data_IF_056894439461
#
_entry.id   IF_056894439461
#
_cell.length_a   1.000
_cell.length_b   1.000
_cell.length_c   1.000
_cell.angle_alpha   90.00
_cell.angle_beta   90.00
_cell.angle_gamma   90.00
#
_symmetry.space_group_name_H-M   'P 1'
#
loop_
_entity.id
_entity.type
_entity.pdbx_description
1 polymer ?
#
# COMPACT_ATOMS: atom_id res chain seq x y z
N UNK A 1 31.45 0.92 -14.68
CA UNK A 1 32.43 1.38 -13.08
C UNK A 1 31.90 0.37 -11.84
N UNK A 2 32.49 -0.27 -10.99
CA UNK A 2 32.67 -0.53 -10.07
C UNK A 2 32.52 0.83 -8.89
N UNK A 3 31.82 1.32 -8.49
CA UNK A 3 32.17 1.88 -7.39
C UNK A 3 32.64 1.15 -6.03
N UNK A 4 33.54 1.81 -5.49
CA UNK A 4 33.86 1.29 -4.41
C UNK A 4 32.62 0.83 -2.91
N UNK A 5 32.27 -0.54 -2.90
CA UNK A 5 31.03 -0.99 -1.60
C UNK A 5 31.26 0.21 -0.41
N UNK A 6 32.70 0.51 -0.34
CA UNK A 6 32.84 1.04 1.54
C UNK A 6 32.33 2.07 1.28
N UNK A 7 32.35 3.28 -0.15
CA UNK A 7 32.09 4.66 -0.44
C UNK A 7 30.90 4.68 -0.78
N UNK A 8 29.95 3.40 -0.92
CA UNK A 8 28.26 3.29 -1.20
C UNK A 8 27.76 3.16 -0.27
N UNK A 9 28.14 2.57 1.33
CA UNK A 9 28.03 2.34 2.10
C UNK A 9 27.78 3.40 3.07
N UNK A 10 28.79 3.94 2.95
CA UNK A 10 29.20 5.37 4.17
C UNK A 10 28.09 6.55 3.40
N UNK A 11 28.05 6.48 1.77
CA UNK A 11 27.29 7.26 1.01
C UNK A 11 25.50 7.11 1.82
N UNK A 12 25.09 6.02 1.44
CA UNK A 12 23.72 5.13 2.36
C UNK A 12 23.69 5.72 3.42
N UNK A 13 24.57 5.02 4.39
CA UNK A 13 24.12 6.04 5.67
C UNK A 13 24.14 7.39 6.15
N UNK A 14 25.08 8.40 5.29
CA UNK A 14 24.77 9.60 5.79
C UNK A 14 23.45 10.07 5.44
N UNK A 15 22.71 9.59 3.63
CA UNK A 15 21.49 9.74 3.16
C UNK A 15 20.60 9.31 3.89
N UNK A 16 20.85 8.26 4.66
CA UNK A 16 19.65 8.03 5.76
C UNK A 16 19.32 8.53 6.92
N UNK A 17 20.86 9.05 7.19
CA UNK A 17 20.67 9.66 8.65
C UNK A 17 19.80 10.62 8.80
N UNK A 18 20.06 11.45 7.30
CA UNK A 18 18.97 12.55 7.40
C UNK A 18 17.38 12.53 7.00
N UNK A 19 17.37 11.32 6.11
CA UNK A 19 16.06 11.32 5.76
C UNK A 19 14.83 10.31 7.39
N UNK A 20 15.81 9.92 8.22
CA UNK A 20 15.13 9.76 9.47
C UNK A 20 14.38 11.22 10.36
N UNK A 21 14.71 12.36 9.75
CA UNK A 21 14.34 13.41 10.31
C UNK A 21 13.22 14.01 9.50
N UNK A 22 12.93 13.39 8.21
CA UNK A 22 11.70 13.86 7.10
C UNK A 22 10.98 12.79 7.22
N UNK A 23 8.94 12.87 6.99
CA UNK A 23 8.76 12.24 6.92
C UNK A 23 8.53 11.96 5.33
N UNK A 24 9.47 11.55 4.55
CA UNK A 24 9.85 10.77 3.42
C UNK A 24 9.71 9.55 3.34
N UNK A 25 8.79 8.68 2.33
CA UNK A 25 9.01 7.26 2.37
C UNK A 25 9.95 6.88 1.13
N UNK A 26 11.16 6.47 1.67
CA UNK A 26 11.97 5.69 0.60
C UNK A 26 12.04 4.03 1.10
N UNK A 27 12.70 3.16 0.22
CA UNK A 27 12.90 1.98 -0.07
C UNK A 27 14.34 1.70 0.40
N UNK A 28 14.32 0.45 1.23
CA UNK A 28 15.33 0.04 1.99
C UNK A 28 15.47 -1.67 1.98
N UNK A 29 15.84 -2.35 1.03
CA UNK A 29 15.74 -3.66 0.62
C UNK A 29 14.26 -3.88 0.40
N UNK A 30 13.91 -4.92 1.28
CA UNK A 30 12.53 -5.49 0.86
C UNK A 30 11.55 -4.16 1.39
N UNK A 31 11.47 -3.23 2.03
CA UNK A 31 10.83 -2.37 3.10
C UNK A 31 10.75 -1.12 2.41
N UNK A 32 9.69 -1.10 2.70
CA UNK A 32 9.60 1.15 2.80
C UNK A 32 9.66 1.47 4.28
N UNK A 33 10.58 2.64 4.26
CA UNK A 33 10.90 3.30 6.20
C UNK A 33 10.10 4.68 5.57
N UNK A 34 9.12 4.83 6.43
CA UNK A 34 8.92 6.42 6.69
C UNK A 34 8.92 6.68 8.29
N UNK A 35 10.33 7.64 8.38
CA UNK A 35 11.15 7.82 9.74
C UNK A 35 10.83 6.69 10.70
N UNK A 36 10.19 6.59 11.97
CA UNK A 36 10.63 5.32 12.49
C UNK A 36 9.25 3.96 12.17
N UNK A 37 8.40 4.32 11.35
CA UNK A 37 7.51 3.25 10.61
C UNK A 37 8.39 2.29 9.66
N UNK A 38 8.50 1.00 9.84
CA UNK A 38 8.50 0.30 8.56
C UNK A 38 7.29 -0.78 8.27
N UNK A 39 7.25 -0.64 6.83
CA UNK A 39 6.36 -1.17 5.88
C UNK A 39 6.75 -2.53 5.41
N UNK A 40 6.37 -3.02 5.36
CA UNK A 40 7.23 -4.82 4.71
C UNK A 40 6.07 -5.38 4.19
N UNK A 41 6.36 -5.63 2.64
CA UNK A 41 5.73 -7.04 2.20
C UNK A 41 5.29 -8.13 2.51
N UNK A 42 4.35 -8.37 2.24
CA UNK A 42 4.12 -10.04 3.27
C UNK A 42 2.86 -10.57 2.22
N UNK A 43 2.57 -12.14 2.68
CA UNK A 43 2.03 -13.19 1.60
C UNK A 43 0.69 -12.37 1.66
N UNK A 44 0.02 -11.74 2.80
CA UNK A 44 -1.44 -11.72 3.17
C UNK A 44 -0.96 -10.00 2.81
N UNK A 45 -0.44 -9.38 2.19
CA UNK A 45 -0.22 -7.77 2.38
C UNK A 45 0.71 -7.03 2.43
N UNK A 46 0.71 -5.72 3.39
CA UNK A 46 1.56 -5.11 3.86
C UNK A 46 1.66 -5.23 5.49
N UNK A 47 2.57 -5.66 6.24
CA UNK A 47 2.74 -5.35 7.54
C UNK A 47 3.55 -3.76 7.93
N UNK A 48 2.91 -3.17 8.97
CA UNK A 48 3.30 -1.74 9.85
C UNK A 48 4.19 -2.45 11.12
N UNK A 49 5.08 -1.84 11.29
CA UNK A 49 5.91 -1.76 13.05
C UNK A 49 6.52 -0.94 12.99
N UNK A 50 5.81 -0.11 14.27
CA UNK A 50 6.99 1.20 14.91
C UNK A 50 7.82 0.81 15.36
N UNK A 51 9.47 0.98 15.20
CA UNK A 51 10.57 0.53 15.65
C UNK A 51 11.07 1.54 17.11
N UNK A 52 9.90 2.23 17.80
CA UNK A 52 10.32 3.18 19.01
C UNK A 52 9.64 2.32 19.46
N UNK A 53 8.32 1.52 19.40
CA UNK A 53 7.58 0.81 20.61
C UNK A 53 7.90 -1.15 20.19
N UNK A 54 8.75 -0.62 18.79
CA UNK A 54 8.79 -2.33 18.60
C UNK A 54 7.20 -3.05 18.67
N UNK A 55 6.27 -2.62 18.00
CA UNK A 55 5.11 -3.10 18.23
C UNK A 55 4.10 -3.28 16.41
N UNK A 56 3.66 -3.84 16.28
CA UNK A 56 3.35 -4.49 14.72
C UNK A 56 1.97 -3.28 15.22
N UNK A 57 1.67 -2.80 14.09
CA UNK A 57 0.40 -1.53 14.23
C UNK A 57 -0.56 -2.15 13.48
N UNK A 58 -0.47 -2.31 12.00
CA UNK A 58 -1.31 -3.30 11.33
C UNK A 58 -1.17 -4.32 10.37
N UNK A 59 -1.79 -4.93 9.48
CA UNK A 59 -1.53 -5.04 8.33
C UNK A 59 -2.31 -4.85 7.19
N UNK A 60 -2.94 -4.17 6.01
CA UNK A 60 -3.01 -4.10 5.29
C UNK A 60 -3.03 -4.43 3.91
N UNK A 61 -3.86 -4.66 2.90
CA UNK A 61 -4.17 -5.50 1.82
C UNK A 61 -3.30 -4.08 0.56
N UNK A 62 -3.75 -3.04 0.43
CA UNK A 62 -3.30 -2.31 -0.54
C UNK A 62 -1.63 -1.82 0.43
N UNK A 63 -0.74 -0.92 -0.79
CA UNK A 63 0.15 -0.13 -0.34
C UNK A 63 -0.06 0.96 0.02
N UNK A 64 -0.74 1.78 -0.39
CA UNK A 64 -1.32 3.26 -0.14
C UNK A 64 -1.86 3.12 0.94
N UNK A 65 -2.63 2.28 1.55
CA UNK A 65 -2.74 2.10 2.63
C UNK A 65 -1.95 1.78 3.93
N UNK A 66 -1.07 1.33 3.60
CA UNK A 66 0.28 1.20 4.11
C UNK A 66 0.61 2.75 4.77
N UNK A 67 0.81 3.31 3.21
CA UNK A 67 1.58 4.56 3.16
C UNK A 67 0.42 5.69 4.56
N UNK A 68 -1.00 5.81 3.99
CA UNK A 68 -1.58 6.38 4.54
C UNK A 68 -1.17 6.36 5.80
N UNK A 69 -1.75 5.04 6.47
CA UNK A 69 -1.57 5.15 7.39
C UNK A 69 0.04 4.94 8.71
N UNK A 70 1.43 4.89 7.61
CA UNK A 70 2.81 5.31 8.30
C UNK A 70 2.53 6.82 8.55
N UNK A 71 2.00 7.95 7.22
CA UNK A 71 2.41 8.95 7.01
C UNK A 71 1.33 9.91 8.17
N UNK A 72 0.08 9.43 8.47
CA UNK A 72 -0.61 9.86 9.70
C UNK A 72 0.02 9.65 11.12
N UNK A 73 0.47 8.59 11.03
CA UNK A 73 1.39 8.37 11.77
C UNK A 73 2.50 8.70 12.93
N UNK A 74 3.18 9.08 11.74
CA UNK A 74 4.53 10.26 11.78
C UNK A 74 3.94 11.40 12.00
N UNK A 75 3.08 11.93 11.73
CA UNK A 75 3.02 13.56 11.19
C UNK A 75 2.20 13.60 12.53
N UNK A 76 1.70 12.64 13.42
CA UNK A 76 0.68 13.17 14.49
C UNK A 76 -0.54 13.51 13.94
N UNK A 77 -1.29 13.15 12.92
CA UNK A 77 -2.43 13.34 12.74
C UNK A 77 -3.64 12.86 13.42
N UNK A 78 -4.50 13.19 14.13
CA UNK A 78 -5.41 12.34 14.62
C UNK A 78 -6.25 11.55 13.45
N UNK A 79 -6.32 10.58 13.45
CA UNK A 79 -7.14 9.91 12.04
C UNK A 79 -7.61 8.36 12.97
N UNK A 80 -8.88 8.15 12.23
CA UNK A 80 -9.38 6.60 12.84
C UNK A 80 -8.63 5.52 11.82
N UNK A 81 -7.75 4.90 12.70
CA UNK A 81 -7.43 3.60 11.83
C UNK A 81 -8.29 2.30 11.37
N UNK A 82 -9.37 2.48 12.07
CA UNK A 82 -10.41 1.55 11.68
C UNK A 82 -10.97 1.89 10.57
N UNK A 83 -11.31 3.07 9.95
CA UNK A 83 -11.55 3.54 8.85
C UNK A 83 -11.02 3.21 7.64
N UNK A 84 -9.51 3.18 7.79
CA UNK A 84 -8.70 3.45 7.01
C UNK A 84 -8.72 1.32 6.36
N UNK A 85 -8.69 0.92 7.66
CA UNK A 85 -8.66 -0.42 7.22
C UNK A 85 -10.02 -0.92 6.72
N UNK A 86 -11.42 -0.18 6.66
CA UNK A 86 -12.47 -0.70 5.72
C UNK A 86 -12.18 -0.05 4.74
N UNK A 87 -11.66 0.94 4.37
CA UNK A 87 -11.44 1.57 3.17
C UNK A 87 -10.57 0.45 1.97
N UNK A 88 -9.54 0.16 2.73
CA UNK A 88 -8.79 -1.32 2.62
C UNK A 88 -9.12 -2.28 2.52
N UNK A 89 -10.01 -2.86 2.96
CA UNK A 89 -10.85 -4.46 2.87
C UNK A 89 -11.76 -3.68 1.74
N UNK A 90 -12.75 -2.65 1.06
CA UNK A 90 -13.11 -2.28 0.83
C UNK A 90 -12.28 -2.42 -0.92
N UNK A 91 -11.43 -2.00 -0.98
CA UNK A 91 -10.15 -2.00 -1.71
C UNK A 91 -9.90 -3.82 -2.28
N UNK A 92 -9.64 -4.47 -1.57
CA UNK A 92 -9.57 -5.99 -1.50
C UNK A 92 -10.76 -6.81 -2.17
N UNK A 93 -11.73 -6.26 -1.61
CA UNK A 93 -13.06 -7.06 -2.08
C UNK A 93 -13.45 -6.50 -3.42
N UNK A 94 -13.44 -5.44 -3.98
CA UNK A 94 -13.51 -5.43 -5.47
C UNK A 94 -12.54 -5.59 -6.31
N UNK A 95 -11.14 -5.60 -5.70
CA UNK A 95 -9.95 -6.38 -6.66
C UNK A 95 -10.17 -7.86 -6.55
N UNK A 96 -10.48 -8.64 -5.63
CA UNK A 96 -10.51 -10.01 -5.89
C UNK A 96 -12.03 -10.27 -6.94
N UNK A 97 -12.81 -9.21 -6.86
CA UNK A 97 -14.13 -9.32 -7.50
C UNK A 97 -13.64 -8.95 -9.01
N UNK A 98 -12.87 -8.03 -9.71
CA UNK A 98 -12.69 -7.83 -10.69
C UNK A 98 -11.58 -9.16 -11.46
N UNK A 99 -10.72 -9.51 -10.42
CA UNK A 99 -10.03 -10.91 -10.50
C UNK A 99 -10.74 -12.26 -11.41
N UNK A 100 -12.32 -12.49 -10.50
CA UNK A 100 -12.91 -13.38 -10.72
C UNK A 100 -13.65 -12.64 -11.99
N UNK A 101 -13.87 -11.69 -12.09
CA UNK A 101 -14.73 -11.36 -13.46
C UNK A 101 -13.81 -11.77 -14.71
N UNK A 102 -12.63 -10.94 -14.54
CA UNK A 102 -11.63 -11.29 -15.39
C UNK A 102 -11.69 -12.65 -16.15
N UNK A 103 -11.71 -13.25 -15.02
CA UNK A 103 -11.36 -14.56 -15.32
C UNK A 103 -12.50 -15.24 -16.56
N UNK A 104 -13.73 -14.98 -15.89
CA UNK A 104 -15.06 -15.37 -16.54
C UNK A 104 -15.28 -14.92 -17.97
N UNK A 105 -14.91 -14.03 -17.88
CA UNK A 105 -14.50 -12.86 -19.49
C UNK A 105 -13.91 -14.03 -19.96
N UNK A 106 -12.84 -14.89 -19.60
CA UNK A 106 -11.61 -15.28 -20.83
C UNK A 106 -12.43 -16.80 -20.67
N UNK A 107 -12.96 -17.30 -19.88
CA UNK A 107 -13.09 -18.73 -19.58
C UNK A 107 -14.62 -18.78 -19.71
N UNK A 108 -15.45 -18.31 -19.68
CA UNK A 108 -17.02 -18.05 -20.11
C UNK A 108 -17.41 -19.49 -21.34
N UNK A 109 -18.10 -20.11 -21.23
CA UNK A 109 -19.09 -21.17 -21.75
C UNK A 109 -19.42 -20.46 -23.09
N UNK A 110 -20.56 -19.35 -22.75
CA UNK A 110 -21.54 -18.77 -23.76
C UNK A 110 -20.92 -17.09 -23.68
N UNK A 111 -21.22 -16.14 -24.74
CA UNK A 111 -20.93 -14.98 -25.19
C UNK A 111 -21.79 -14.36 -23.85
N UNK A 112 -23.00 -14.11 -24.22
CA UNK A 112 -23.70 -13.55 -22.67
C UNK A 112 -23.24 -13.70 -21.31
N UNK A 113 -22.73 -14.78 -20.73
CA UNK A 113 -21.94 -15.04 -19.79
C UNK A 113 -20.43 -14.17 -20.12
N UNK A 114 -19.49 -14.01 -20.96
CA UNK A 114 -18.56 -13.52 -20.96
C UNK A 114 -18.73 -11.45 -21.02
N UNK A 115 -19.74 -11.50 -21.94
CA UNK A 115 -20.49 -9.91 -21.68
C UNK A 115 -20.76 -9.43 -20.35
N UNK A 116 -21.30 -10.71 -19.10
CA UNK A 116 -21.49 -10.36 -18.01
C UNK A 116 -20.60 -10.05 -17.15
N UNK A 117 -19.59 -10.95 -17.52
CA UNK A 117 -18.23 -11.39 -16.88
C UNK A 117 -17.83 -9.34 -17.43
N UNK A 118 -17.62 -8.91 -17.89
CA UNK A 118 -17.45 -7.82 -18.56
C UNK A 118 -17.72 -6.64 -17.97
N UNK A 119 -19.30 -6.63 -17.93
CA UNK A 119 -19.57 -5.56 -17.16
C UNK A 119 -19.24 -5.54 -15.25
N UNK A 120 -18.94 -6.75 -15.21
CA UNK A 120 -18.77 -7.30 -13.66
C UNK A 120 -17.51 -6.47 -13.66
N UNK A 121 -16.55 -6.71 -14.48
CA UNK A 121 -15.15 -6.17 -14.17
C UNK A 121 -14.79 -4.75 -14.60
N UNK A 122 -15.77 -4.54 -15.13
CA UNK A 122 -15.91 -2.49 -15.23
C UNK A 122 -16.10 -2.27 -14.06
N UNK A 123 -17.39 -2.42 -13.10
CA UNK A 123 -17.96 -2.17 -12.02
C UNK A 123 -17.03 -2.19 -10.88
N UNK A 124 -16.42 -3.12 -10.88
CA UNK A 124 -15.18 -3.59 -9.78
C UNK A 124 -14.16 -3.04 -9.75
N UNK A 125 -13.25 -2.76 -10.98
CA UNK A 125 -12.56 -2.29 -11.11
C UNK A 125 -12.92 -0.87 -10.56
N UNK A 126 -13.57 0.27 -11.40
CA UNK A 126 -14.09 1.44 -11.21
C UNK A 126 -14.40 1.51 -9.53
N UNK A 127 -14.66 0.66 -8.79
CA UNK A 127 -14.93 0.47 -7.15
C UNK A 127 -13.57 0.65 -6.19
N UNK A 128 -12.82 -0.63 -7.13
CA UNK A 128 -11.47 -0.58 -6.11
C UNK A 128 -10.33 1.11 -6.73
N UNK A 129 -10.87 1.43 -7.89
CA UNK A 129 -9.76 2.38 -7.87
C UNK A 129 -10.62 3.64 -6.78
N UNK A 130 -11.50 3.52 -7.07
CA UNK A 130 -12.66 4.57 -5.96
C UNK A 130 -12.28 4.32 -4.64
N UNK A 131 -12.48 3.34 -4.21
CA UNK A 131 -11.99 3.07 -2.90
C UNK A 131 -10.05 3.67 -2.76
N UNK A 132 -9.42 3.43 -3.55
CA UNK A 132 -8.02 3.84 -3.77
C UNK A 132 -7.82 5.18 -3.37
N UNK A 133 -8.38 5.86 -4.30
CA UNK A 133 -8.38 6.93 -4.12
C UNK A 133 -8.50 7.64 -3.34
N UNK A 134 -9.92 7.55 -2.64
CA UNK A 134 -9.91 7.64 -1.54
C UNK A 134 -9.09 7.92 -0.13
N UNK A 135 -8.08 6.59 0.21
CA UNK A 135 -7.12 6.23 0.87
C UNK A 135 -6.09 7.18 0.38
N UNK A 136 -5.90 7.66 -1.17
CA UNK A 136 -4.79 8.15 -1.35
C UNK A 136 -4.73 9.67 -1.15
N UNK A 137 -6.10 10.37 -0.61
CA UNK A 137 -6.12 11.66 -0.25
C UNK A 137 -5.35 11.81 1.43
N UNK A 138 -5.24 11.21 1.97
CA UNK A 138 -4.71 10.65 3.27
C UNK A 138 -3.07 10.75 3.27
N UNK A 139 -2.60 10.77 1.74
CA UNK A 139 -1.16 10.70 1.58
C UNK A 139 -1.00 11.91 0.86
N UNK A 140 -1.87 12.70 0.47
CA UNK A 140 -1.79 13.49 -0.56
C UNK A 140 -2.33 15.00 -0.68
N UNK A 141 -3.66 14.92 0.20
CA UNK A 141 -4.18 15.75 0.66
C UNK A 141 -3.60 16.42 1.70
N UNK A 142 -3.47 18.00 1.58
CA UNK A 142 -3.54 18.61 2.82
C UNK A 142 -4.86 19.24 3.22
#
# INVERSE_FOLDING_TARGET
MSFDKYLTEQLEEIIESNLIRVAIPYQKGNSIRVKNIIIRKHHNGYRLFNLTTNKHICTTFAKATALAVAKMTVEKVPFDLKILQKMDDKVAKYYMDALYAKRSMKTGETEERRESAEVQFDIATQEAWTALAAIERYIFDK
#
